data_IF_050877442392
#
_entry.id   IF_050877442392
#
_cell.length_a   1.000
_cell.length_b   1.000
_cell.length_c   1.000
_cell.angle_alpha   90.00
_cell.angle_beta   90.00
_cell.angle_gamma   90.00
#
_symmetry.space_group_name_H-M   'P 1'
#
loop_
_entity.id
_entity.type
_entity.pdbx_description
1 polymer ?
#
# COMPACT_ATOMS: atom_id res chain seq x y z
N UNK A 1 -34.38 16.67 9.68
CA UNK A 1 -33.34 15.31 10.30
C UNK A 1 -31.73 15.20 8.93
N UNK A 2 -30.73 15.06 9.91
CA UNK A 2 -29.59 14.55 8.64
C UNK A 2 -29.93 13.07 8.41
N UNK A 3 -29.34 12.76 7.43
CA UNK A 3 -30.03 11.20 7.32
C UNK A 3 -28.00 10.49 7.83
N UNK A 4 -28.40 9.37 8.50
CA UNK A 4 -27.19 8.60 8.63
C UNK A 4 -26.51 7.89 8.07
N UNK A 5 -25.23 7.48 8.11
CA UNK A 5 -24.21 7.05 7.55
C UNK A 5 -24.94 5.95 7.11
N UNK A 6 -24.30 5.03 5.78
CA UNK A 6 -24.57 3.15 5.92
C UNK A 6 -23.31 2.71 5.93
N UNK A 7 -23.72 1.47 6.46
CA UNK A 7 -22.68 0.61 6.84
C UNK A 7 -23.27 -0.70 6.18
N UNK A 8 -22.02 -1.21 5.86
CA UNK A 8 -21.78 -2.50 5.30
C UNK A 8 -21.90 -3.81 6.63
N UNK A 9 -22.91 -5.15 6.66
CA UNK A 9 -23.48 -5.72 7.77
C UNK A 9 -21.90 -7.03 7.40
N UNK A 10 -21.44 -6.84 8.07
CA UNK A 10 -20.41 -8.30 7.17
C UNK A 10 -21.51 -9.85 7.70
N UNK A 11 -21.61 -10.53 6.19
CA UNK A 11 -22.01 -11.78 6.33
C UNK A 11 -20.99 -12.94 6.84
N UNK A 12 -19.29 -12.61 6.52
CA UNK A 12 -18.65 -13.11 6.99
C UNK A 12 -17.63 -13.33 8.34
N UNK A 13 -17.55 -14.38 9.28
CA UNK A 13 -17.09 -13.98 10.50
C UNK A 13 -15.68 -13.93 10.07
N UNK A 14 -14.80 -14.49 9.39
CA UNK A 14 -13.24 -13.99 8.75
C UNK A 14 -12.72 -14.33 7.57
N UNK A 15 -12.28 -13.90 7.13
CA UNK A 15 -11.89 -13.24 5.64
C UNK A 15 -10.38 -13.80 5.67
N UNK A 16 -10.19 -14.70 4.67
CA UNK A 16 -8.91 -15.19 4.53
C UNK A 16 -8.51 -14.58 3.00
N UNK A 17 -7.11 -14.25 2.80
CA UNK A 17 -6.06 -14.32 1.58
C UNK A 17 -5.21 -14.52 1.46
N UNK A 18 -4.34 -14.65 0.36
CA UNK A 18 -3.19 -14.87 0.30
C UNK A 18 -2.42 -13.82 0.00
N UNK A 19 -1.72 -12.77 0.27
CA UNK A 19 -0.94 -11.85 -0.15
C UNK A 19 0.38 -12.11 -0.69
N UNK A 20 1.12 -12.03 -1.60
CA UNK A 20 2.28 -12.11 -2.71
C UNK A 20 3.25 -12.26 -1.39
N UNK A 21 3.34 -11.15 -1.24
CA UNK A 21 4.44 -10.76 -0.60
C UNK A 21 4.17 -11.20 0.92
N UNK A 22 3.05 -10.59 2.07
CA UNK A 22 3.08 -11.01 3.29
C UNK A 22 2.08 -12.43 3.39
N UNK A 23 2.52 -13.57 2.52
CA UNK A 23 1.45 -14.71 2.74
C UNK A 23 0.58 -15.02 3.47
N UNK A 24 0.17 -15.75 3.86
CA UNK A 24 -1.54 -15.82 4.34
C UNK A 24 -2.34 -15.13 4.73
N UNK A 25 -3.02 -14.52 5.13
CA UNK A 25 -3.66 -13.49 6.39
C UNK A 25 -5.23 -13.97 6.29
N UNK A 26 -5.71 -13.80 7.65
CA UNK A 26 -6.50 -14.02 7.90
C UNK A 26 -7.22 -13.24 9.33
N UNK A 27 -8.23 -12.53 9.27
CA UNK A 27 -8.79 -11.68 9.87
C UNK A 27 -10.43 -11.61 9.96
N UNK A 28 -10.95 -11.38 11.17
CA UNK A 28 -12.46 -10.97 11.15
C UNK A 28 -13.01 -9.56 10.76
N UNK A 29 -13.87 -9.30 9.72
CA UNK A 29 -14.65 -8.00 9.51
C UNK A 29 -15.33 -7.60 10.01
N UNK A 30 -15.51 -6.89 11.11
CA UNK A 30 -16.91 -5.96 11.90
C UNK A 30 -18.04 -5.04 10.84
N UNK A 31 -18.71 -5.32 10.98
CA UNK A 31 -19.71 -3.33 10.25
C UNK A 31 -18.79 -2.30 10.40
N UNK A 32 -18.31 -1.41 8.97
CA UNK A 32 -17.93 -0.65 8.92
C UNK A 32 -18.68 0.20 7.83
N UNK A 33 -18.21 1.51 7.94
CA UNK A 33 -19.04 2.57 6.63
C UNK A 33 -18.80 2.18 5.94
N UNK A 34 -19.74 2.68 4.61
CA UNK A 34 -19.51 2.47 3.09
C UNK A 34 -20.02 3.56 2.57
N UNK A 35 -21.40 4.43 3.35
CA UNK A 35 -21.41 5.84 2.79
C UNK A 35 -21.46 6.38 3.85
N UNK A 36 -20.46 7.68 3.57
CA UNK A 36 -20.81 8.62 5.16
C UNK A 36 -21.81 10.18 5.19
N UNK A 37 -22.06 10.57 6.28
CA UNK A 37 -23.32 11.29 6.60
C UNK A 37 -23.22 12.40 5.66
N UNK A 38 -21.95 12.71 4.92
CA UNK A 38 -21.87 13.80 4.24
C UNK A 38 -21.67 13.21 2.53
N UNK A 39 -22.23 12.43 2.68
CA UNK A 39 -22.44 12.30 1.21
C UNK A 39 -21.40 11.56 0.35
N UNK A 40 -20.18 11.58 1.19
CA UNK A 40 -18.74 10.67 0.37
C UNK A 40 -18.59 9.21 0.56
N UNK A 41 -18.34 8.22 -0.62
CA UNK A 41 -17.94 6.93 -0.18
C UNK A 41 -17.07 6.83 0.76
N UNK A 42 -16.71 6.13 1.16
CA UNK A 42 -15.53 5.59 2.33
C UNK A 42 -14.79 4.73 1.31
N UNK A 43 -13.58 4.92 2.17
CA UNK A 43 -12.35 4.71 1.58
C UNK A 43 -12.32 3.19 0.56
N UNK A 44 -12.82 2.05 1.50
CA UNK A 44 -13.26 0.84 1.12
C UNK A 44 -13.97 0.74 0.06
N UNK A 45 -15.29 1.72 0.01
CA UNK A 45 -16.27 1.06 -1.23
C UNK A 45 -15.65 2.03 -2.03
N UNK A 46 -14.95 3.25 -1.95
CA UNK A 46 -14.36 3.97 -3.23
C UNK A 46 -13.42 2.75 -4.23
N UNK A 47 -12.58 2.41 -3.25
CA UNK A 47 -11.35 1.89 -3.52
C UNK A 47 -11.91 0.24 -4.41
N UNK A 48 -12.89 0.21 -4.11
CA UNK A 48 -13.53 -1.73 -4.67
C UNK A 48 -14.10 -1.32 -5.94
N UNK A 49 -14.66 0.26 -5.56
CA UNK A 49 -16.00 0.23 -7.50
C UNK A 49 -14.68 0.46 -8.05
N UNK A 50 -13.93 1.55 -7.76
CA UNK A 50 -12.72 2.17 -8.86
C UNK A 50 -11.80 0.92 -9.63
N UNK A 51 -11.49 0.40 -8.35
CA UNK A 51 -10.47 -0.60 -9.24
C UNK A 51 -11.30 -1.70 -9.82
N UNK A 52 -12.51 -1.99 -9.34
CA UNK A 52 -13.33 -2.56 -10.13
C UNK A 52 -13.84 -2.37 -11.56
N UNK A 53 -14.53 -1.28 -11.58
CA UNK A 53 -14.75 -0.21 -13.21
C UNK A 53 -13.68 0.00 -13.78
N UNK A 54 -12.19 -0.10 -13.32
CA UNK A 54 -11.00 -0.46 -13.83
C UNK A 54 -10.16 -0.89 -15.07
N UNK A 55 -10.50 -2.32 -14.12
CA UNK A 55 -10.43 -3.27 -14.50
C UNK A 55 -8.71 -4.10 -13.71
N UNK A 56 -8.66 -3.49 -12.29
CA UNK A 56 -7.47 -3.84 -11.78
C UNK A 56 -7.40 -5.41 -11.28
N UNK A 57 -5.90 -5.54 -12.03
CA UNK A 57 -5.91 -7.16 -11.72
C UNK A 57 -4.35 -7.35 -10.36
N UNK A 58 -4.03 -6.63 -10.25
CA UNK A 58 -3.22 -6.53 -9.10
C UNK A 58 -2.91 -5.39 -8.40
N UNK A 59 -3.22 -4.85 -7.16
CA UNK A 59 -3.08 -3.52 -5.84
C UNK A 59 -1.84 -4.60 -5.02
N UNK A 60 -0.38 -3.26 -5.77
CA UNK A 60 0.30 -3.54 -5.07
C UNK A 60 0.39 -1.84 -4.09
N UNK A 61 0.93 -2.17 -2.88
CA UNK A 61 0.56 -1.17 -1.52
C UNK A 61 1.44 -1.26 -0.47
N UNK A 62 1.53 -0.09 0.33
CA UNK A 62 2.41 -0.61 2.11
C UNK A 62 1.51 -1.28 2.82
N UNK A 63 2.53 -2.45 3.68
CA UNK A 63 1.50 -3.25 4.37
C UNK A 63 1.22 -2.80 5.17
N UNK A 64 0.97 -1.52 5.93
CA UNK A 64 0.27 -0.87 6.71
C UNK A 64 -1.66 -0.85 6.40
N UNK A 65 -2.26 -1.29 5.54
CA UNK A 65 -2.88 -1.26 4.27
C UNK A 65 -3.72 -2.91 4.38
N UNK A 66 -2.83 -3.84 4.68
CA UNK A 66 -3.23 -5.28 4.96
C UNK A 66 -4.75 -5.47 5.77
N UNK A 67 -5.13 -4.28 7.33
CA UNK A 67 -6.69 -4.70 8.04
C UNK A 67 -7.50 -3.94 6.46
N UNK A 68 -6.95 -2.97 5.93
CA UNK A 68 -7.85 -2.47 4.65
C UNK A 68 -8.48 -3.77 3.51
N UNK A 69 -7.80 -4.71 3.49
CA UNK A 69 -7.93 -5.46 2.30
C UNK A 69 -9.04 -6.40 2.72
N UNK A 70 -9.04 -6.91 3.77
CA UNK A 70 -10.56 -7.55 4.40
C UNK A 70 -11.77 -6.68 4.28
N UNK A 71 -11.49 -5.42 4.89
CA UNK A 71 -12.99 -4.97 4.28
C UNK A 71 -13.68 -4.92 2.73
N UNK A 72 -12.60 -4.71 2.03
CA UNK A 72 -12.47 -4.19 0.59
C UNK A 72 -13.00 -5.75 -0.13
N UNK A 73 -12.41 -6.88 0.48
CA UNK A 73 -12.46 -8.43 0.42
C UNK A 73 -14.00 -8.52 0.63
N UNK A 74 -14.58 -8.35 1.54
CA UNK A 74 -15.72 -8.64 2.08
C UNK A 74 -16.89 -8.14 1.20
N UNK A 75 -16.52 -6.80 0.39
CA UNK A 75 -16.90 -5.88 -0.16
C UNK A 75 -17.20 -6.49 -1.77
N UNK A 76 -15.69 -7.08 -2.62
CA UNK A 76 -16.05 -7.74 -3.50
C UNK A 76 -16.45 -9.06 -3.70
N UNK A 77 -16.60 -10.14 -2.36
CA UNK A 77 -17.61 -11.17 -2.47
C UNK A 77 -18.98 -11.20 -2.34
N UNK A 78 -19.27 -9.82 -1.64
CA UNK A 78 -20.80 -9.60 -1.73
C UNK A 78 -21.50 -9.29 -3.00
N UNK A 79 -20.42 -8.55 -3.60
CA UNK A 79 -21.03 -8.09 -5.25
C UNK A 79 -20.83 -8.99 -5.98
N UNK A 80 -20.22 -10.20 -6.06
CA UNK A 80 -19.74 -11.38 -6.93
C UNK A 80 -18.96 -10.87 -7.79
N UNK A 81 -17.52 -10.11 -7.18
CA UNK A 81 -16.87 -9.46 -8.36
C UNK A 81 -15.54 -10.22 -7.83
N UNK A 82 -14.66 -10.02 -9.12
CA UNK A 82 -13.17 -10.66 -9.47
C UNK A 82 -12.38 -10.24 -8.12
N UNK A 83 -12.15 -10.84 -7.00
CA UNK A 83 -10.52 -10.03 -6.69
C UNK A 83 -9.67 -10.05 -7.08
N UNK A 84 -8.59 -8.76 -7.09
CA UNK A 84 -7.54 -8.55 -7.70
C UNK A 84 -6.27 -9.66 -6.51
N UNK A 85 -5.12 -9.52 -7.37
CA UNK A 85 -4.32 -10.13 -6.39
C UNK A 85 -3.61 -9.00 -5.58
N UNK A 86 -3.06 -9.07 -4.49
CA UNK A 86 -2.65 -8.69 -3.28
C UNK A 86 -1.09 -8.76 -3.39
N UNK A 87 -0.27 -7.38 -2.73
CA UNK A 87 1.27 -7.54 -2.95
C UNK A 87 1.16 -5.96 -1.83
N UNK A 88 1.39 -6.75 -0.67
CA UNK A 88 1.78 -5.70 0.31
C UNK A 88 3.23 -5.63 0.57
N UNK A 89 3.77 -4.58 0.06
CA UNK A 89 5.43 -4.00 1.02
C UNK A 89 5.96 -3.64 1.90
N UNK A 90 6.79 -3.93 2.86
CA UNK A 90 7.63 -3.29 3.66
C UNK A 90 7.30 -2.27 3.73
N UNK A 91 6.91 -1.72 5.21
CA UNK A 91 7.60 -0.24 5.36
C UNK A 91 8.76 0.22 5.03
N UNK A 92 8.74 1.48 5.32
CA UNK A 92 10.31 2.26 5.09
C UNK A 92 10.24 2.40 6.89
N UNK A 93 11.60 2.62 7.23
CA UNK A 93 11.73 2.59 9.04
C UNK A 93 13.44 3.30 9.02
N UNK A 94 13.72 4.08 10.36
CA UNK A 94 14.61 4.58 10.57
C UNK A 94 15.70 3.36 10.60
N UNK A 95 17.25 3.47 10.84
CA UNK A 95 18.26 2.63 11.13
C UNK A 95 17.58 2.28 12.59
N UNK A 96 16.93 2.88 13.95
CA UNK A 96 16.51 2.42 14.74
C UNK A 96 15.28 1.44 14.57
N UNK A 97 14.58 0.89 13.64
CA UNK A 97 13.44 0.15 13.31
C UNK A 97 12.06 1.10 13.52
N UNK A 98 12.24 2.33 13.76
CA UNK A 98 11.08 2.99 13.95
C UNK A 98 10.60 3.38 12.30
N UNK A 99 9.02 3.52 12.74
CA UNK A 99 8.22 3.56 11.53
C UNK A 99 8.32 5.09 11.28
N UNK A 100 8.59 5.29 9.46
CA UNK A 100 8.83 6.40 9.33
C UNK A 100 7.64 6.92 8.80
N UNK A 101 6.81 8.17 9.63
CA UNK A 101 5.91 8.82 9.51
C UNK A 101 5.87 10.51 9.19
N UNK A 102 5.29 10.93 8.02
CA UNK A 102 5.47 12.15 7.62
C UNK A 102 5.45 13.19 8.75
N UNK A 103 4.51 12.97 9.74
CA UNK A 103 4.63 13.82 11.19
C UNK A 103 6.19 13.77 12.05
N UNK A 104 7.06 12.71 11.86
CA UNK A 104 8.28 12.92 12.19
C UNK A 104 9.48 13.34 11.38
N UNK A 105 8.80 14.24 10.50
CA UNK A 105 9.71 15.68 9.89
C UNK A 105 10.82 14.90 8.61
N UNK A 106 10.09 13.83 8.40
CA UNK A 106 10.91 13.98 6.19
C UNK A 106 10.58 14.13 5.48
N UNK A 107 11.47 14.79 5.17
CA UNK A 107 11.59 15.95 3.97
C UNK A 107 10.53 15.20 2.55
N UNK A 108 9.35 15.62 2.04
CA UNK A 108 8.82 14.95 1.06
C UNK A 108 9.68 15.36 -0.04
N UNK A 109 8.76 14.72 -1.14
CA UNK A 109 9.76 14.57 -2.57
C UNK A 109 10.26 15.65 -2.74
N UNK A 110 9.30 17.13 -2.32
CA UNK A 110 9.84 18.31 -2.61
C UNK A 110 10.92 18.81 -2.08
N UNK A 111 11.30 19.06 -0.93
CA UNK A 111 12.23 19.02 0.05
C UNK A 111 13.51 18.16 -0.48
N UNK A 112 13.61 17.30 -0.92
CA UNK A 112 14.44 16.09 -1.30
C UNK A 112 14.87 16.78 -2.78
N UNK A 113 13.64 17.02 -3.43
CA UNK A 113 14.16 18.08 -4.84
C UNK A 113 15.21 19.07 -4.35
N UNK A 114 14.93 20.38 -3.42
CA UNK A 114 15.53 21.68 -3.00
C UNK A 114 16.43 21.13 -2.63
N UNK A 115 16.88 20.22 -1.61
CA UNK A 115 18.24 19.64 -1.44
C UNK A 115 19.25 19.02 -2.38
N UNK A 116 18.71 19.22 -3.60
CA UNK A 116 19.61 18.79 -4.42
C UNK A 116 19.88 17.00 -4.90
N UNK A 117 19.05 16.67 -4.53
CA UNK A 117 19.30 14.88 -4.63
C UNK A 117 18.47 14.45 -6.02
N UNK A 118 19.42 14.32 -6.50
CA UNK A 118 18.89 13.67 -8.24
C UNK A 118 17.91 12.40 -8.09
N UNK A 119 17.16 12.17 -9.52
CA UNK A 119 16.12 11.17 -9.47
C UNK A 119 16.82 9.58 -9.90
N UNK A 120 17.81 9.90 -10.11
CA UNK A 120 18.78 8.48 -10.01
C UNK A 120 18.81 7.86 -8.80
N UNK A 121 19.42 9.29 -7.88
CA UNK A 121 19.58 8.92 -6.22
C UNK A 121 18.28 7.89 -6.11
N UNK A 122 16.85 8.72 -6.17
CA UNK A 122 15.81 8.22 -5.62
C UNK A 122 15.54 6.67 -6.55
N UNK A 123 15.72 6.38 -7.46
CA UNK A 123 15.31 5.17 -8.34
C UNK A 123 16.51 4.10 -7.42
N UNK A 124 18.12 4.38 -7.11
CA UNK A 124 18.53 3.79 -6.57
C UNK A 124 18.26 3.51 -5.41
N UNK A 125 17.61 3.79 -4.40
CA UNK A 125 17.41 3.49 -3.58
C UNK A 125 16.06 2.74 -3.19
N UNK A 126 15.37 3.03 -4.20
CA UNK A 126 13.53 2.13 -4.45
C UNK A 126 14.67 1.05 -4.74
N UNK A 127 15.26 0.24 -5.85
CA UNK A 127 16.09 -0.68 -6.45
C UNK A 127 16.26 -1.48 -4.87
N UNK A 128 17.02 -0.31 -4.20
CA UNK A 128 17.82 -1.19 -3.34
C UNK A 128 16.98 -1.87 -1.70
N UNK A 129 15.62 -0.76 -2.03
CA UNK A 129 14.74 -1.33 -0.84
C UNK A 129 13.87 -2.97 -1.73
N UNK A 130 13.89 -2.90 -2.85
CA UNK A 130 12.85 -3.62 -3.29
C UNK A 130 13.92 -5.60 -3.68
N UNK A 131 15.13 -5.37 -3.64
CA UNK A 131 15.75 -6.30 -4.53
C UNK A 131 16.92 -6.33 -2.80
N UNK A 132 17.48 -5.94 -1.70
CA UNK A 132 18.33 -5.53 -1.06
C UNK A 132 19.73 -4.99 -1.49
N UNK A 133 19.79 -4.87 -2.61
CA UNK A 133 20.78 -4.48 -3.46
C UNK A 133 21.29 -3.07 -3.02
N UNK A 134 22.95 -3.29 -2.51
CA UNK A 134 23.27 -1.59 -2.21
C UNK A 134 23.74 -0.56 -3.56
N UNK A 135 22.90 -0.41 -3.90
CA UNK A 135 22.43 0.67 -5.41
C UNK A 135 22.06 2.36 -4.70
N UNK A 136 23.39 3.08 -4.82
CA UNK A 136 23.56 4.08 -4.46
C UNK A 136 22.85 5.21 -5.76
N UNK A 137 23.01 5.13 -7.32
CA UNK A 137 21.79 5.56 -8.02
C UNK A 137 22.25 4.95 -9.38
N UNK A 138 20.88 4.80 -10.52
CA UNK A 138 20.70 4.35 -11.77
C UNK A 138 20.14 5.05 -12.55
N UNK A 139 20.21 4.94 -13.73
CA UNK A 139 19.74 6.09 -14.63
C UNK A 139 17.66 5.29 -14.59
N UNK A 140 16.66 6.10 -14.65
CA UNK A 140 15.64 5.56 -15.11
C UNK A 140 15.41 4.70 -15.72
N UNK A 141 16.57 4.89 -17.54
CA UNK A 141 16.43 3.59 -18.47
C UNK A 141 16.53 2.02 -17.74
N UNK A 142 18.13 2.35 -17.36
CA UNK A 142 18.26 0.73 -16.19
C UNK A 142 17.77 0.49 -15.23
N UNK A 143 16.94 1.37 -14.54
CA UNK A 143 16.35 0.90 -12.93
C UNK A 143 14.71 0.10 -13.83
N UNK A 144 14.29 1.02 -15.41
CA UNK A 144 12.76 0.01 -15.61
C UNK A 144 13.38 -1.43 -15.52
N UNK A 145 14.56 -1.72 -16.93
CA UNK A 145 15.29 -2.68 -16.99
C UNK A 145 15.75 -3.99 -16.08
N UNK A 146 16.01 -3.33 -14.71
CA UNK A 146 16.60 -4.11 -13.63
C UNK A 146 15.09 -4.09 -12.70
N UNK A 147 14.06 -3.81 -12.84
CA UNK A 147 13.52 -3.97 -11.82
C UNK A 147 12.79 -5.63 -12.02
N UNK A 148 12.76 -5.95 -11.04
CA UNK A 148 12.97 -7.48 -10.35
C UNK A 148 11.24 -8.02 -10.70
N UNK A 149 10.47 -9.24 -11.15
CA UNK A 149 9.05 -9.20 -10.65
C UNK A 149 9.20 -9.42 -9.58
N UNK A 150 8.18 -9.29 -8.73
CA UNK A 150 7.53 -9.94 -7.66
C UNK A 150 7.47 -11.44 -7.51
N UNK A 151 7.45 -11.96 -6.26
CA UNK A 151 7.29 -10.80 -4.76
C UNK A 151 9.19 -10.51 -4.58
N UNK A 152 8.74 -8.85 -4.26
CA UNK A 152 10.31 -7.86 -3.86
C UNK A 152 10.47 -8.84 -2.04
N UNK A 153 11.67 -7.87 -1.36
CA UNK A 153 12.04 -8.05 -0.50
C UNK A 153 11.06 -7.91 0.90
N UNK A 154 10.68 -8.87 1.42
CA UNK A 154 10.05 -8.61 2.91
C UNK A 154 10.37 -7.09 3.94
N UNK A 155 11.76 -7.56 3.85
CA UNK A 155 12.68 -6.56 4.86
C UNK A 155 12.25 -5.59 5.28
N UNK A 156 11.58 -4.91 6.13
CA UNK A 156 11.63 -2.98 6.11
C UNK A 156 12.77 -2.33 5.78
N UNK A 157 12.61 -1.47 5.19
CA UNK A 157 13.46 -0.62 4.26
C UNK A 157 14.05 0.66 5.06
N UNK A 158 15.38 0.63 5.33
CA UNK A 158 16.29 1.08 6.40
C UNK A 158 16.14 2.33 5.18
N UNK A 159 16.03 3.92 5.10
CA UNK A 159 16.43 4.90 4.68
C UNK A 159 17.71 5.26 5.14
N UNK A 160 19.00 5.65 4.40
CA UNK A 160 19.88 6.34 4.87
C UNK A 160 19.51 7.57 5.03
N UNK A 161 20.56 8.10 6.16
CA UNK A 161 20.29 9.55 7.35
C UNK A 161 20.36 10.28 6.47
N UNK A 162 20.30 10.30 5.26
CA UNK A 162 20.92 12.01 4.18
C UNK A 162 19.20 11.84 4.33
N UNK A 163 18.07 11.23 4.30
CA UNK A 163 16.78 11.27 4.40
C UNK A 163 16.20 11.63 5.52
N UNK A 164 17.17 12.58 6.59
CA UNK A 164 16.62 13.18 7.69
C UNK A 164 16.60 14.82 7.49
#
# INVERSE_FOLDING_TARGET
>A
QRPPAWRFKSPFDVINFTDQNQGLQSSSVDDFVVWRRDGIASYHLACVVDDHDLGVTEVVRGADLVPSTFRQLALYRTLDWKEPDYLHLPLVVTEAGERLEKRHGLPGIGALRDRGVKLETLYGWVLSALTGQNMKSISQHDFLRQLPSPPWRRLPVVVPEVLR
#
